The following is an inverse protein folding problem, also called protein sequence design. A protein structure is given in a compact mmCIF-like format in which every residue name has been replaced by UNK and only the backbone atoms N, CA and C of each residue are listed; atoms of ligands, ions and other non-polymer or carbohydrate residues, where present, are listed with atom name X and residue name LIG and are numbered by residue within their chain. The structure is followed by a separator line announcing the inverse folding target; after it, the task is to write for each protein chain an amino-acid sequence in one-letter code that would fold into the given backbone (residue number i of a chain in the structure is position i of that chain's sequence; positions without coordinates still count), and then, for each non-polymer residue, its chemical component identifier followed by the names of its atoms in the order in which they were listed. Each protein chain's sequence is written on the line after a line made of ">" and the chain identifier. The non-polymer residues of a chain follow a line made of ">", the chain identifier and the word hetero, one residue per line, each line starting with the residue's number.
data_IF_176647175820
#
_entry.id   IF_176647175820
#
_cell.length_a   1.000
_cell.length_b   1.000
_cell.length_c   1.000
_cell.angle_alpha   90.00
_cell.angle_beta   90.00
_cell.angle_gamma   90.00
#
_symmetry.space_group_name_H-M   'P 1'
#
loop_
_entity.id
_entity.type
_entity.pdbx_description
1 polymer ?
#
# COMPACT_ATOMS: atom_id res chain seq x y z
N UNK A 1 7.02 -5.51 11.67
CA UNK A 1 8.55 -4.93 11.83
C UNK A 1 8.60 -3.89 11.05
N UNK A 2 7.61 -3.25 10.15
CA UNK A 2 7.41 -1.74 9.53
C UNK A 2 7.40 -0.84 10.67
N UNK A 3 5.94 -1.24 11.28
CA UNK A 3 5.31 -0.01 12.09
C UNK A 3 6.57 0.48 13.42
N UNK A 4 7.13 -0.39 14.05
CA UNK A 4 7.92 -0.28 14.89
C UNK A 4 9.29 0.87 14.12
N UNK A 5 9.89 0.29 13.09
CA UNK A 5 10.84 1.84 12.58
C UNK A 5 10.28 3.07 12.62
N UNK A 6 8.68 2.87 11.63
CA UNK A 6 7.98 3.93 12.00
C UNK A 6 7.57 4.73 13.38
N UNK A 7 7.66 4.40 14.28
CA UNK A 7 7.44 4.81 15.54
C UNK A 7 8.73 6.02 15.69
N UNK A 8 9.46 5.28 15.43
CA UNK A 8 11.01 5.63 15.99
C UNK A 8 11.63 6.79 14.55
N UNK A 9 11.45 7.11 13.63
CA UNK A 9 11.25 8.27 12.38
C UNK A 9 9.89 8.94 12.74
N UNK A 10 8.83 8.88 12.89
CA UNK A 10 7.81 10.34 13.55
C UNK A 10 8.32 10.25 14.78
N UNK A 11 9.08 10.27 15.71
CA UNK A 11 9.30 10.60 17.20
C UNK A 11 10.68 11.42 16.59
N UNK A 12 11.39 11.29 15.82
CA UNK A 12 12.67 12.01 15.36
C UNK A 12 12.05 13.51 14.86
N UNK A 13 11.02 12.49 13.57
CA UNK A 13 10.86 14.20 12.67
C UNK A 13 10.10 15.24 13.81
N UNK A 14 8.82 14.81 14.34
CA UNK A 14 8.48 15.89 15.25
C UNK A 14 9.44 16.28 16.48
N UNK A 15 10.74 15.72 16.94
CA UNK A 15 11.93 16.42 17.97
C UNK A 15 12.06 17.48 16.75
N UNK A 16 12.24 17.36 16.02
CA UNK A 16 13.09 18.08 14.46
C UNK A 16 12.17 19.53 14.21
N UNK A 17 10.74 19.25 15.08
CA UNK A 17 10.07 20.37 14.92
C UNK A 17 8.74 20.73 13.27
N UNK A 18 9.09 19.13 12.84
CA UNK A 18 8.25 19.06 11.34
C UNK A 18 6.52 18.79 12.59
N UNK A 19 5.49 19.69 11.50
CA UNK A 19 3.76 19.33 11.44
C UNK A 19 3.75 17.92 11.61
N UNK A 20 2.99 17.48 12.27
CA UNK A 20 2.18 15.83 11.92
C UNK A 20 1.28 16.06 11.01
N UNK A 21 0.84 17.34 10.30
CA UNK A 21 0.21 16.69 9.11
C UNK A 21 1.37 16.91 8.02
N UNK A 22 2.27 16.99 8.15
CA UNK A 22 3.39 16.82 6.87
C UNK A 22 3.69 15.55 6.94
N UNK A 23 4.12 15.49 8.17
CA UNK A 23 4.07 13.80 8.36
C UNK A 23 3.41 12.74 8.12
N UNK A 24 2.39 13.09 7.96
CA UNK A 24 1.06 12.20 7.76
C UNK A 24 0.82 11.91 6.33
N UNK A 25 1.11 13.18 5.54
CA UNK A 25 0.82 13.44 4.16
C UNK A 25 2.31 12.58 3.61
N UNK A 26 3.50 12.83 3.99
CA UNK A 26 4.54 12.03 3.82
C UNK A 26 4.30 10.53 3.78
N UNK A 27 3.84 9.74 4.66
CA UNK A 27 3.39 8.44 4.84
C UNK A 27 2.28 8.18 3.85
N UNK A 28 0.85 8.66 3.89
CA UNK A 28 0.21 8.32 2.98
C UNK A 28 0.77 8.49 1.44
N UNK A 29 1.50 9.27 1.13
CA UNK A 29 2.14 9.42 -0.04
C UNK A 29 3.36 8.56 -0.83
N UNK A 30 3.99 7.96 0.32
CA UNK A 30 4.87 6.89 0.07
C UNK A 30 3.70 5.35 0.29
N UNK A 31 2.56 5.42 0.57
CA UNK A 31 2.07 3.99 0.65
C UNK A 31 1.22 3.85 -0.46
N UNK A 32 0.84 5.05 -1.50
CA UNK A 32 0.36 5.68 -2.42
C UNK A 32 0.80 5.13 -3.68
N UNK A 33 2.62 5.47 -3.93
CA UNK A 33 3.01 5.34 -4.72
C UNK A 33 3.43 3.56 -4.15
N UNK A 34 3.65 3.28 -3.23
CA UNK A 34 4.00 1.45 -3.37
C UNK A 34 2.85 1.04 -3.85
N UNK A 35 1.72 1.25 -3.49
CA UNK A 35 0.42 0.38 -4.18
C UNK A 35 0.41 0.75 -5.34
N UNK A 36 0.46 1.48 -6.12
CA UNK A 36 0.74 1.97 -7.64
C UNK A 36 1.63 1.15 -8.38
N UNK A 37 3.15 1.02 -7.94
CA UNK A 37 4.37 -0.03 -8.46
C UNK A 37 3.70 -1.00 -8.35
N UNK A 38 2.84 -1.61 -7.23
CA UNK A 38 2.85 -2.86 -6.93
C UNK A 38 1.36 -3.17 -7.59
N UNK A 39 0.72 -2.50 -7.59
CA UNK A 39 -0.50 -2.68 -9.15
C UNK A 39 0.30 -2.94 -10.39
N UNK A 40 0.80 -1.87 -10.73
CA UNK A 40 1.44 -2.01 -12.41
C UNK A 40 2.14 -3.39 -12.65
N UNK A 41 3.06 -3.60 -11.08
CA UNK A 41 3.75 -5.02 -11.27
C UNK A 41 2.52 -6.20 -11.40
N UNK A 42 1.66 -5.98 -10.65
CA UNK A 42 0.45 -7.37 -10.35
C UNK A 42 -0.07 -7.18 -12.47
N UNK A 43 -0.22 -6.04 -12.99
CA UNK A 43 -1.26 -5.94 -14.29
C UNK A 43 0.14 -6.49 -15.09
N UNK A 44 1.57 -6.22 -14.67
CA UNK A 44 2.16 -7.36 -15.86
C UNK A 44 2.50 -8.69 -15.56
N UNK A 45 2.80 -8.77 -14.15
CA UNK A 45 2.55 -10.41 -14.09
C UNK A 45 1.19 -11.51 -14.44
N UNK A 46 0.23 -10.90 -14.47
CA UNK A 46 -1.28 -11.29 -14.89
C UNK A 46 -1.27 -10.99 -16.45
N UNK A 47 -0.37 -9.66 -17.09
CA UNK A 47 -0.96 -10.64 -18.71
C UNK A 47 0.57 -11.20 -19.23
N UNK A 48 1.37 -11.98 -18.47
CA UNK A 48 2.69 -12.84 -18.63
C UNK A 48 1.82 -14.45 -18.29
N UNK A 49 0.97 -13.98 -17.68
CA UNK A 49 0.27 -15.48 -16.45
C UNK A 49 -0.86 -15.89 -17.42
N UNK A 50 -1.77 -15.27 -17.45
CA UNK A 50 -3.06 -15.34 -18.03
C UNK A 50 -2.85 -16.03 -19.45
N UNK A 51 -1.85 -15.79 -20.77
CA UNK A 51 -2.16 -16.52 -21.64
C UNK A 51 -1.78 -18.20 -21.16
N UNK A 52 -0.99 -18.27 -20.37
CA UNK A 52 -0.38 -19.44 -19.51
C UNK A 52 -1.30 -20.21 -18.66
N UNK A 53 -2.20 -19.57 -18.33
CA UNK A 53 -3.46 -20.20 -17.49
C UNK A 53 -4.54 -20.77 -18.77
N UNK A 54 -5.00 -19.70 -19.44
CA UNK A 54 -6.04 -19.96 -20.77
C UNK A 54 -5.57 -21.26 -21.27
N UNK A 55 -4.09 -21.20 -22.05
CA UNK A 55 -3.87 -22.29 -22.78
C UNK A 55 -4.39 -23.91 -21.94
N UNK A 56 -3.94 -23.35 -20.61
CA UNK A 56 -4.20 -24.93 -19.83
C UNK A 56 -5.65 -25.11 -19.68
N UNK A 57 -6.16 -24.50 -19.50
CA UNK A 57 -7.67 -24.29 -19.30
C UNK A 57 -8.41 -24.71 -20.66
N UNK A 58 -8.38 -24.21 -21.58
CA UNK A 58 -8.41 -24.35 -23.18
C UNK A 58 -8.48 -25.76 -23.33
N UNK A 59 -7.15 -26.21 -22.88
CA UNK A 59 -6.89 -27.85 -23.16
C UNK A 59 -7.09 -28.85 -22.39
N UNK A 60 -7.88 -28.31 -20.84
CA UNK A 60 -9.10 -29.26 -19.96
C UNK A 60 -10.75 -29.03 -20.65
N UNK A 61 -11.05 -27.93 -21.45
CA UNK A 61 -12.15 -27.98 -21.51
C UNK A 61 -12.41 -27.98 -22.96
N UNK A 62 -11.34 -28.36 -24.02
CA UNK A 62 -11.92 -27.93 -25.39
C UNK A 62 -12.32 -27.43 -25.98
N UNK A 63 -12.44 -26.33 -25.51
CA UNK A 63 -13.05 -24.78 -25.77
C UNK A 63 -11.89 -23.63 -25.37
N UNK A 64 -11.54 -22.72 -26.47
CA UNK A 64 -10.86 -21.95 -26.44
C UNK A 64 -11.54 -20.60 -25.69
N UNK A 65 -11.17 -20.46 -24.33
CA UNK A 65 -11.59 -18.96 -22.97
C UNK A 65 -10.83 -17.83 -23.47
N UNK A 66 -11.38 -17.20 -24.13
CA UNK A 66 -10.57 -15.78 -24.52
C UNK A 66 -11.12 -14.82 -23.17
N UNK A 67 -10.25 -14.54 -22.42
CA UNK A 67 -10.28 -14.17 -20.57
C UNK A 67 -9.42 -12.58 -21.18
N UNK A 68 -10.66 -11.75 -21.51
CA UNK A 68 -10.20 -10.51 -21.41
C UNK A 68 -10.26 -9.66 -19.96
N UNK A 69 -9.55 -8.49 -20.28
CA UNK A 69 -9.08 -7.59 -18.99
C UNK A 69 -9.73 -6.63 -19.18
N UNK A 70 -11.42 -6.25 -18.79
CA UNK A 70 -11.58 -5.16 -18.84
C UNK A 70 -10.98 -4.33 -18.35
N UNK A 71 -10.55 -2.86 -19.20
CA UNK A 71 -10.03 -1.69 -18.65
C UNK A 71 -10.71 -0.89 -17.40
N UNK A 72 -12.28 -0.61 -17.51
CA UNK A 72 -12.80 -0.19 -16.55
C UNK A 72 -12.55 -0.90 -15.24
N UNK A 73 -12.63 -2.42 -14.83
CA UNK A 73 -13.28 -3.44 -13.87
C UNK A 73 -11.30 -3.03 -13.17
N UNK A 74 -10.36 -3.08 -14.07
CA UNK A 74 -8.97 -2.52 -13.34
C UNK A 74 -8.72 -0.98 -13.03
N UNK A 75 -9.38 0.04 -13.28
CA UNK A 75 -9.44 1.04 -12.81
C UNK A 75 -10.19 1.19 -11.72
N UNK A 76 -11.38 0.30 -11.56
CA UNK A 76 -12.31 0.30 -10.34
C UNK A 76 -11.27 -0.30 -9.09
N UNK A 77 -10.65 -1.67 -9.33
CA UNK A 77 -9.54 -1.81 -8.20
C UNK A 77 -8.92 -1.42 -8.00
N UNK A 78 -8.17 -0.18 -8.60
CA UNK A 78 -6.87 0.48 -8.48
C UNK A 78 -8.02 1.75 -7.80
N UNK A 79 -8.70 2.51 -7.96
CA UNK A 79 -9.28 3.49 -6.91
C UNK A 79 -9.90 2.91 -5.86
N UNK A 80 -10.28 1.71 -5.29
CA UNK A 80 -10.97 1.06 -4.24
C UNK A 80 -9.35 0.67 -3.48
N UNK A 81 -8.50 0.60 -4.29
CA UNK A 81 -7.15 0.07 -3.88
C UNK A 81 -6.42 1.26 -2.77
N UNK A 82 -6.47 2.40 -3.69
CA UNK A 82 -5.67 3.42 -3.37
C UNK A 82 -6.52 4.44 -2.12
N UNK A 83 -8.09 4.04 -2.23
CA UNK A 83 -9.12 4.48 -0.70
C UNK A 83 -8.70 3.61 0.13
N UNK A 84 -8.67 2.45 0.09
CA UNK A 84 -8.24 1.38 1.19
C UNK A 84 -6.94 1.74 1.73
N UNK A 85 -5.79 2.20 1.27
CA UNK A 85 -4.29 2.06 1.89
C UNK A 85 -5.24 3.63 2.32
N UNK A 86 -4.99 4.80 1.62
CA UNK A 86 -5.24 6.05 2.55
C UNK A 86 -6.18 6.13 3.51
N UNK A 87 -7.09 5.15 3.87
CA UNK A 87 -8.12 4.83 5.23
C UNK A 87 -7.16 3.82 6.05
N UNK A 88 -6.45 2.63 6.29
CA UNK A 88 -5.91 2.29 6.60
C UNK A 88 -4.35 2.64 7.20
N UNK A 89 -3.72 3.84 6.62
CA UNK A 89 -2.78 4.63 6.66
C UNK A 89 -3.34 5.43 7.31
N UNK A 90 -4.43 6.19 8.04
CA UNK A 90 -5.28 7.45 8.82
C UNK A 90 -4.92 6.35 10.22
N UNK A 91 -5.86 5.43 9.96
CA UNK A 91 -6.17 4.25 10.79
C UNK A 91 -4.98 4.02 12.04
N UNK A 92 -3.52 3.88 11.25
CA UNK A 92 -2.81 3.20 11.96
C UNK A 92 -1.67 4.22 12.90
N UNK A 93 -1.74 5.21 11.90
CA UNK A 93 -1.18 7.00 12.41
C UNK A 93 -1.60 7.37 13.52
N UNK A 94 -2.84 7.51 13.35
CA UNK A 94 -3.49 8.02 14.33
C UNK A 94 -3.34 7.88 16.01
N UNK A 95 -3.25 6.59 16.23
CA UNK A 95 -2.95 6.32 17.57
C UNK A 95 -1.56 7.23 18.09
N UNK A 96 -0.69 7.33 17.06
CA UNK A 96 0.89 7.51 17.07
C UNK A 96 0.72 9.22 17.22
N UNK A 97 0.27 9.77 16.92
CA UNK A 97 -0.15 11.09 16.92
C UNK A 97 -0.45 12.12 17.78
N UNK A 98 -1.59 11.20 18.87
CA UNK A 98 -2.03 11.62 20.10
C UNK A 98 -0.66 11.29 21.54
N UNK A 99 0.10 10.87 21.47
CA UNK A 99 1.35 10.12 22.20
C UNK A 99 2.45 11.31 22.89
N UNK A 100 2.37 11.30 23.68
CA UNK A 100 3.59 12.30 23.94
C UNK A 100 4.77 11.90 23.37
N UNK A 101 5.51 12.38 22.48
CA UNK A 101 6.72 12.06 21.98
C UNK A 101 7.80 11.90 23.19
N UNK A 102 8.23 12.49 24.21
CA UNK A 102 9.29 12.06 24.99
C UNK A 102 8.78 11.06 25.61
N UNK A 103 7.74 10.13 25.63
CA UNK A 103 7.59 8.80 26.55
C UNK A 103 7.75 7.78 25.15
N UNK A 104 8.02 8.31 23.36
CA UNK A 104 8.17 7.62 22.30
C UNK A 104 9.65 7.59 22.10
N UNK A 105 10.31 8.49 22.77
CA UNK A 105 12.12 8.57 22.53
C UNK A 105 12.65 7.45 24.06
N UNK A 106 12.15 7.65 24.84
CA UNK A 106 12.40 7.16 26.01
C UNK A 106 12.33 5.48 26.26
N UNK A 107 11.12 5.31 25.03
CA UNK A 107 11.30 3.68 25.20
C UNK A 107 12.51 3.11 24.14
N UNK A 108 13.09 3.88 23.37
CA UNK A 108 13.87 3.98 22.44
C UNK A 108 15.66 3.93 23.47
N UNK A 109 15.52 4.20 24.14
CA UNK A 109 17.10 4.49 25.11
C UNK A 109 17.24 3.16 25.86
N UNK A 110 15.95 2.63 26.65
CA UNK A 110 15.98 1.51 26.58
C UNK A 110 15.59 -0.04 26.37
#
# INVERSE_FOLDING_TARGET
>A
MWMRSRKTEIAVLISLGIAKGNILSQMILEEMILYFVAFVGAGIATKLLLPRISNSLAIMQGNSIALELSFSWQSGVLCIGLAGVVILTGIAIFPYMKKPVKETLSEMEG
#
